data_IF_283738535397
#
_entry.id   IF_283738535397
#
_cell.length_a   1.000
_cell.length_b   1.000
_cell.length_c   1.000
_cell.angle_alpha   90.00
_cell.angle_beta   90.00
_cell.angle_gamma   90.00
#
_symmetry.space_group_name_H-M   'P 1'
#
loop_
_entity.id
_entity.type
_entity.pdbx_description
1 polymer ?
#
# COMPACT_ATOMS: atom_id res chain seq x y z
N UNK A 1 39.79 -49.42 -60.32
CA UNK A 1 38.82 -50.40 -58.92
C UNK A 1 38.90 -49.40 -57.55
N UNK A 2 38.12 -48.35 -57.74
CA UNK A 2 38.10 -47.13 -56.60
C UNK A 2 36.98 -47.39 -55.52
N UNK A 3 37.84 -48.33 -54.36
CA UNK A 3 37.14 -48.16 -52.91
C UNK A 3 36.54 -47.03 -52.57
N UNK A 4 35.51 -47.11 -52.38
CA UNK A 4 34.21 -46.19 -51.40
C UNK A 4 34.91 -46.37 -50.24
N UNK A 5 35.08 -45.22 -49.57
CA UNK A 5 34.90 -44.91 -48.09
C UNK A 5 34.10 -44.95 -47.41
N UNK A 6 33.39 -45.86 -46.72
CA UNK A 6 31.94 -45.61 -46.27
C UNK A 6 32.19 -44.74 -45.15
N UNK A 7 31.97 -43.42 -44.63
CA UNK A 7 32.04 -42.62 -43.84
C UNK A 7 30.87 -43.27 -42.32
N UNK A 8 31.62 -43.30 -41.64
CA UNK A 8 30.84 -44.37 -39.91
C UNK A 8 30.07 -43.35 -39.94
N UNK A 9 28.70 -43.07 -40.00
CA UNK A 9 27.76 -42.01 -39.42
C UNK A 9 27.88 -42.27 -38.15
N UNK A 10 28.90 -41.28 -37.29
CA UNK A 10 28.64 -41.70 -35.54
C UNK A 10 27.59 -41.21 -35.16
N UNK A 11 27.08 -41.61 -33.90
CA UNK A 11 25.83 -42.03 -33.22
C UNK A 11 25.86 -39.99 -32.57
N UNK A 12 25.24 -39.34 -33.24
CA UNK A 12 25.13 -37.75 -32.81
C UNK A 12 23.78 -37.78 -31.70
N UNK A 13 23.06 -39.00 -31.66
CA UNK A 13 21.80 -38.87 -30.92
C UNK A 13 21.70 -39.11 -29.37
N UNK A 14 23.60 -39.48 -28.88
CA UNK A 14 23.58 -39.07 -27.42
C UNK A 14 23.99 -37.87 -27.25
N UNK A 15 24.85 -36.95 -27.61
CA UNK A 15 25.50 -35.90 -27.75
C UNK A 15 24.18 -34.57 -27.29
N UNK A 16 22.82 -34.40 -28.21
CA UNK A 16 22.10 -33.90 -28.50
C UNK A 16 21.09 -34.23 -26.80
N UNK A 17 21.05 -35.08 -26.29
CA UNK A 17 20.45 -35.72 -25.26
C UNK A 17 20.76 -34.72 -24.16
N UNK A 18 22.21 -35.03 -23.63
CA UNK A 18 22.77 -34.59 -23.10
C UNK A 18 23.33 -32.94 -22.62
N UNK A 19 23.06 -32.60 -23.96
CA UNK A 19 22.95 -31.09 -24.14
C UNK A 19 21.47 -30.45 -23.14
N UNK A 20 20.61 -31.27 -24.06
CA UNK A 20 18.84 -30.90 -23.34
C UNK A 20 18.73 -30.94 -22.14
N UNK A 21 19.49 -32.04 -21.86
CA UNK A 21 19.54 -32.39 -20.02
C UNK A 21 20.52 -30.89 -19.35
N UNK A 22 21.37 -30.17 -19.50
CA UNK A 22 21.86 -29.32 -19.22
C UNK A 22 21.51 -27.87 -19.11
N UNK A 23 20.63 -27.85 -20.19
CA UNK A 23 20.19 -26.49 -20.98
C UNK A 23 18.57 -26.42 -19.97
N UNK A 24 18.37 -27.36 -19.78
CA UNK A 24 17.10 -27.43 -19.41
C UNK A 24 16.79 -27.01 -17.93
N UNK A 25 17.48 -27.28 -17.14
CA UNK A 25 17.10 -26.63 -15.83
C UNK A 25 17.60 -25.00 -15.58
N UNK A 26 18.20 -24.80 -16.60
CA UNK A 26 18.73 -23.09 -17.03
C UNK A 26 17.73 -22.86 -17.60
N UNK A 27 16.57 -23.02 -18.50
CA UNK A 27 16.03 -22.29 -18.83
C UNK A 27 14.58 -22.35 -18.00
N UNK A 28 14.60 -23.99 -17.23
CA UNK A 28 13.33 -23.81 -16.34
C UNK A 28 13.58 -22.74 -15.03
N UNK A 29 14.62 -21.97 -14.79
CA UNK A 29 14.96 -21.29 -13.71
C UNK A 29 14.76 -19.94 -13.96
N UNK A 30 15.18 -19.68 -15.17
CA UNK A 30 14.79 -18.23 -15.96
C UNK A 30 13.30 -18.86 -16.20
N UNK A 31 12.81 -19.42 -16.91
CA UNK A 31 11.42 -19.17 -16.72
C UNK A 31 10.41 -19.02 -15.51
N UNK A 32 10.74 -19.74 -14.68
CA UNK A 32 9.87 -19.71 -13.45
C UNK A 32 10.43 -17.98 -12.95
N UNK A 33 11.46 -17.65 -13.18
CA UNK A 33 12.03 -16.31 -12.46
C UNK A 33 11.16 -15.05 -12.86
N UNK A 34 11.02 -15.34 -14.73
CA UNK A 34 10.63 -14.55 -15.42
C UNK A 34 8.78 -14.23 -14.77
N UNK A 35 8.46 -15.20 -14.41
CA UNK A 35 6.69 -15.37 -14.66
C UNK A 35 6.41 -15.45 -13.08
N UNK A 36 7.25 -15.71 -11.59
CA UNK A 36 7.62 -14.76 -10.50
C UNK A 36 7.38 -13.32 -10.92
N UNK A 37 8.65 -12.86 -11.73
CA UNK A 37 8.58 -11.28 -11.47
C UNK A 37 7.21 -10.54 -12.55
N UNK A 38 6.52 -11.10 -13.21
CA UNK A 38 5.63 -11.14 -13.78
C UNK A 38 4.42 -10.86 -13.20
N UNK A 39 4.28 -11.78 -12.36
CA UNK A 39 2.58 -11.80 -11.20
C UNK A 39 3.24 -11.02 -10.15
N UNK A 40 4.17 -10.49 -9.59
CA UNK A 40 5.11 -9.70 -8.60
C UNK A 40 4.38 -8.39 -9.01
N UNK A 41 5.01 -8.05 -10.43
CA UNK A 41 4.62 -6.24 -11.11
C UNK A 41 3.22 -6.34 -11.39
N UNK A 42 2.56 -7.16 -11.42
CA UNK A 42 0.97 -7.10 -11.90
C UNK A 42 -0.07 -7.12 -10.58
N UNK A 43 0.57 -7.69 -9.05
CA UNK A 43 -0.22 -7.59 -8.04
C UNK A 43 0.36 -5.65 -7.85
N UNK A 44 1.79 -5.49 -7.98
CA UNK A 44 1.56 -4.42 -7.29
C UNK A 44 1.33 -2.69 -8.26
N UNK A 45 1.16 -3.12 -9.93
CA UNK A 45 0.11 -2.48 -10.53
C UNK A 45 -1.70 -2.59 -9.94
N UNK A 46 -1.97 -3.62 -9.24
CA UNK A 46 -3.33 -3.68 -9.00
C UNK A 46 -3.28 -3.03 -7.70
N UNK A 47 -2.34 -3.23 -6.67
CA UNK A 47 -2.35 -2.50 -5.33
C UNK A 47 -2.37 -0.70 -5.52
N UNK A 48 -1.66 -0.53 -6.57
CA UNK A 48 -1.19 0.69 -6.75
C UNK A 48 -2.93 1.62 -7.56
N UNK A 49 -3.72 0.49 -8.01
CA UNK A 49 -5.06 1.06 -8.34
C UNK A 49 -6.44 0.79 -7.62
N UNK A 50 -6.05 0.07 -7.02
CA UNK A 50 -6.96 -0.28 -5.33
C UNK A 50 -6.25 1.04 -4.44
N UNK A 51 -5.39 1.39 -4.29
CA UNK A 51 -4.85 2.62 -3.32
C UNK A 51 -5.65 4.13 -4.18
N UNK A 52 -5.83 4.50 -5.69
CA UNK A 52 -5.86 5.32 -6.00
C UNK A 52 -7.06 5.74 -5.81
N UNK A 53 -7.90 4.24 -6.55
CA UNK A 53 -9.63 4.56 -7.01
C UNK A 53 -9.90 4.40 -5.44
N UNK A 54 -9.72 3.94 -4.12
CA UNK A 54 -10.36 4.13 -2.85
C UNK A 54 -9.74 5.35 -2.36
N UNK A 55 -8.58 6.63 -3.00
CA UNK A 55 -8.17 7.53 -2.56
C UNK A 55 -9.52 8.81 -2.95
N UNK A 56 -9.39 8.64 -4.27
CA UNK A 56 -10.54 9.38 -5.11
C UNK A 56 -11.84 9.18 -4.76
N UNK A 57 -12.54 7.88 -4.18
CA UNK A 57 -13.50 7.71 -3.26
C UNK A 57 -13.87 8.35 -2.02
N UNK A 58 -12.61 8.48 -1.47
CA UNK A 58 -12.46 8.78 0.29
C UNK A 58 -12.31 10.61 0.29
N UNK A 59 -11.99 11.02 -0.70
CA UNK A 59 -11.51 12.73 -0.87
C UNK A 59 -12.97 12.69 -1.06
N UNK A 60 -14.05 12.37 -2.35
CA UNK A 60 -15.10 12.92 -2.83
C UNK A 60 -15.90 12.21 -1.65
N UNK A 61 -15.35 11.93 -0.62
CA UNK A 61 -16.72 12.28 0.76
C UNK A 61 -17.83 10.64 0.54
N UNK A 62 -16.95 9.74 -0.17
CA UNK A 62 -17.80 8.27 0.63
C UNK A 62 -17.43 7.67 1.50
N UNK A 63 -18.64 7.46 2.28
CA UNK A 63 -18.67 7.12 3.99
C UNK A 63 -18.34 5.46 3.49
N UNK A 64 -16.85 5.30 4.24
CA UNK A 64 -16.37 3.94 4.40
C UNK A 64 -16.63 3.64 6.03
N UNK A 65 -17.65 4.29 6.44
CA UNK A 65 -17.98 3.81 7.91
C UNK A 65 -19.39 2.59 7.73
N UNK A 66 -19.53 2.39 6.14
CA UNK A 66 -20.90 2.06 5.89
C UNK A 66 -20.46 0.55 5.20
N UNK A 67 -21.06 -0.21 5.63
CA UNK A 67 -20.25 -1.74 5.48
C UNK A 67 -20.71 -1.70 3.51
N UNK A 68 -21.41 -1.14 2.73
CA UNK A 68 -21.67 -1.62 1.58
C UNK A 68 -20.87 -0.89 0.53
N UNK A 69 -19.97 0.38 1.00
CA UNK A 69 -18.68 0.73 0.70
C UNK A 69 -17.50 0.04 0.82
N UNK A 70 -17.31 -0.21 2.16
CA UNK A 70 -16.35 -1.36 1.98
C UNK A 70 -16.37 -2.49 1.40
N UNK A 71 -18.00 -3.04 1.06
CA UNK A 71 -17.92 -4.40 0.11
C UNK A 71 -17.28 -3.92 -1.44
N UNK A 72 -17.38 -2.53 -2.07
CA UNK A 72 -16.85 -2.39 -2.73
C UNK A 72 -15.55 -2.31 -3.06
N UNK A 73 -14.80 -2.01 -2.13
CA UNK A 73 -13.48 -2.33 -2.33
C UNK A 73 -13.25 -3.71 -1.84
N UNK A 74 -13.38 -4.54 -1.12
CA UNK A 74 -13.02 -5.98 -0.70
C UNK A 74 -13.33 -6.94 -1.75
N UNK A 75 -14.72 -6.69 -2.58
CA UNK A 75 -15.44 -7.54 -3.47
C UNK A 75 -15.17 -7.33 -4.92
N UNK A 76 -14.86 -5.91 -5.43
CA UNK A 76 -14.98 -5.44 -6.42
C UNK A 76 -13.24 -5.02 -7.47
N UNK A 77 -13.00 -3.79 -6.20
CA UNK A 77 -11.52 -3.83 -6.56
C UNK A 77 -10.21 -4.34 -5.76
N UNK A 78 -10.65 -5.10 -4.92
CA UNK A 78 -9.41 -5.91 -4.30
C UNK A 78 -9.68 -7.57 -4.47
N UNK A 79 -10.80 -8.18 -5.48
CA UNK A 79 -11.17 -9.31 -5.65
C UNK A 79 -10.26 -10.45 -6.13
N UNK A 80 -9.25 -9.92 -6.76
CA UNK A 80 -8.30 -10.80 -7.13
C UNK A 80 -7.03 -10.72 -6.56
N UNK A 81 -7.83 -10.45 -4.79
CA UNK A 81 -5.92 -10.13 -4.31
C UNK A 81 -6.41 -11.11 -2.68
N UNK A 82 -7.73 -11.48 -2.51
CA UNK A 82 -8.52 -12.38 -1.33
C UNK A 82 -8.51 -11.76 -0.82
N UNK A 83 -9.24 -10.24 -0.34
CA UNK A 83 -9.18 -9.20 0.82
C UNK A 83 -10.58 -9.37 1.05
N UNK A 84 -10.99 -9.37 2.39
CA UNK A 84 -11.82 -9.58 3.07
C UNK A 84 -12.38 -7.87 3.96
N UNK A 85 -13.52 -7.98 4.41
CA UNK A 85 -13.18 -6.34 5.34
C UNK A 85 -12.66 -6.60 6.80
N UNK A 86 -12.25 -7.81 7.49
CA UNK A 86 -11.65 -8.02 8.29
C UNK A 86 -10.39 -8.88 8.29
N UNK A 87 -9.85 -9.10 7.23
CA UNK A 87 -8.77 -10.40 6.83
C UNK A 87 -8.78 -10.65 5.37
N UNK A 88 -7.75 -11.36 5.42
CA UNK A 88 -6.98 -11.94 3.97
C UNK A 88 -6.13 -11.52 4.19
N UNK A 89 -5.86 -11.20 2.84
CA UNK A 89 -4.22 -11.07 2.25
C UNK A 89 -3.95 -9.46 2.18
N UNK A 90 -4.90 -8.68 2.20
CA UNK A 90 -4.59 -6.99 2.22
C UNK A 90 -5.53 -6.61 3.46
N UNK A 91 -4.65 -5.23 3.29
CA UNK A 91 -5.23 -4.36 4.40
C UNK A 91 -5.27 -2.96 3.64
N UNK A 92 -6.21 -2.28 3.34
CA UNK A 92 -6.70 -0.57 3.31
C UNK A 92 -6.82 0.37 4.82
N UNK A 93 -5.92 1.06 4.60
CA UNK A 93 -5.42 2.19 5.81
C UNK A 93 -6.51 3.42 5.26
N UNK A 94 -7.45 4.18 6.00
CA UNK A 94 -8.13 5.50 5.29
C UNK A 94 -7.65 6.23 6.48
N UNK A 95 -7.28 7.68 6.47
CA UNK A 95 -6.95 8.63 6.95
C UNK A 95 -7.25 9.98 6.87
N UNK A 96 -8.04 10.31 7.78
CA UNK A 96 -8.28 12.31 7.57
C UNK A 96 -7.20 12.40 8.52
N UNK A 97 -6.26 13.74 7.83
CA UNK A 97 -5.40 14.55 9.31
C UNK A 97 -5.47 15.65 8.24
N UNK A 98 -5.66 16.49 9.68
CA UNK A 98 -5.85 18.17 9.70
C UNK A 98 -4.90 18.69 10.64
N UNK A 99 -4.01 19.47 10.17
CA UNK A 99 -3.15 20.99 10.79
C UNK A 99 -4.34 21.27 11.65
N UNK A 100 -3.80 21.24 13.06
CA UNK A 100 -4.62 22.37 13.99
C UNK A 100 -4.25 24.02 14.03
N UNK A 101 -5.03 24.58 13.65
CA UNK A 101 -5.07 25.93 13.71
C UNK A 101 -5.38 27.01 15.09
N UNK A 102 -4.65 28.14 15.00
CA UNK A 102 -5.42 29.13 16.57
C UNK A 102 -6.86 29.26 16.06
N UNK A 103 -7.31 29.34 14.85
CA UNK A 103 -8.79 29.75 14.83
C UNK A 103 -9.24 28.20 14.64
N UNK A 104 -8.84 27.32 14.54
CA UNK A 104 -10.02 26.64 14.68
C UNK A 104 -10.56 26.43 16.45
N UNK A 105 -9.29 26.32 17.11
CA UNK A 105 -9.17 26.81 18.96
C UNK A 105 -10.20 27.39 19.24
N UNK A 106 -10.11 28.98 18.34
CA UNK A 106 -10.77 30.10 18.68
C UNK A 106 -12.49 29.94 18.09
N UNK A 107 -12.57 29.49 17.29
CA UNK A 107 -13.91 29.14 16.87
C UNK A 107 -14.93 27.84 17.56
N UNK A 108 -14.05 26.84 17.79
CA UNK A 108 -13.80 25.88 19.33
C UNK A 108 -13.97 26.27 20.65
N UNK A 109 -14.14 27.17 21.18
CA UNK A 109 -13.60 28.03 22.53
C UNK A 109 -12.64 26.77 22.94
N UNK A 110 -11.81 25.92 22.75
CA UNK A 110 -10.92 25.01 23.21
C UNK A 110 -9.32 25.58 23.75
N UNK A 111 -8.77 25.21 24.31
CA UNK A 111 -7.21 25.27 24.48
C UNK A 111 -6.58 24.37 23.85
N UNK A 112 -6.20 24.22 22.86
CA UNK A 112 -5.31 23.29 22.05
C UNK A 112 -4.08 23.17 22.21
N UNK A 113 -3.90 22.32 22.88
CA UNK A 113 -2.27 21.87 22.81
C UNK A 113 -1.43 21.57 21.26
N UNK A 114 -2.19 21.09 20.42
CA UNK A 114 -1.86 20.32 19.42
C UNK A 114 -1.78 21.38 18.05
N UNK A 115 -1.33 22.78 19.20
CA UNK A 115 -1.62 23.98 17.66
C UNK A 115 -0.13 23.67 16.91
N UNK A 116 -0.55 24.24 15.74
CA UNK A 116 0.46 23.85 14.36
C UNK A 116 0.85 22.57 13.99
N UNK A 117 0.38 21.47 14.79
CA UNK A 117 0.78 19.83 14.84
C UNK A 117 -0.34 18.88 13.78
N UNK A 118 -0.16 18.20 12.99
CA UNK A 118 -1.10 16.91 11.95
C UNK A 118 -1.32 16.05 13.00
N UNK A 119 -2.84 16.36 13.29
CA UNK A 119 -3.66 15.47 13.81
C UNK A 119 -4.66 14.28 13.01
N UNK A 120 -4.65 13.24 14.09
CA UNK A 120 -5.89 12.25 13.13
C UNK A 120 -7.23 12.73 13.49
N UNK A 121 -7.87 13.13 12.37
CA UNK A 121 -9.59 13.21 13.01
C UNK A 121 -10.09 12.07 12.32
N UNK A 122 -9.64 11.23 11.55
CA UNK A 122 -10.43 9.58 11.26
C UNK A 122 -9.55 8.80 11.51
N UNK A 123 -9.66 7.64 11.16
CA UNK A 123 -8.93 6.21 10.77
C UNK A 123 -9.98 4.80 10.82
N UNK A 124 -10.00 4.54 9.38
CA UNK A 124 -10.66 3.37 9.14
C UNK A 124 -9.71 2.06 8.64
N UNK A 125 -9.71 1.00 9.02
CA UNK A 125 -8.75 -0.16 9.05
C UNK A 125 -10.13 -1.09 8.20
N UNK A 126 -10.00 -1.50 6.73
CA UNK A 126 -10.44 -2.42 6.14
C UNK A 126 -9.03 -3.45 5.65
N UNK A 127 -9.81 -5.10 5.63
CA UNK A 127 -8.59 -6.17 5.96
C UNK A 127 -7.86 -6.20 7.27
N UNK A 128 -6.87 -7.15 6.80
CA UNK A 128 -5.76 -7.55 7.46
C UNK A 128 -5.14 -6.68 8.09
N UNK A 129 -5.71 -6.14 9.62
CA UNK A 129 -5.13 -4.90 10.11
C UNK A 129 -3.77 -5.25 10.78
N UNK A 130 -3.46 -6.56 11.00
CA UNK A 130 -1.96 -7.46 11.66
C UNK A 130 -0.77 -7.03 10.51
N UNK A 131 -1.46 -7.23 9.36
CA UNK A 131 -0.11 -7.19 8.39
C UNK A 131 0.22 -5.63 7.96
N UNK A 132 -0.16 -4.56 8.26
CA UNK A 132 0.37 -3.44 8.08
C UNK A 132 -0.50 -2.88 9.23
N UNK A 133 0.13 -1.35 10.28
CA UNK A 133 -0.20 -0.68 10.78
C UNK A 133 -0.65 1.01 10.22
N UNK A 134 0.17 1.23 8.73
CA UNK A 134 0.33 2.40 8.50
C UNK A 134 1.97 3.36 8.77
N UNK A 135 1.68 4.27 7.86
CA UNK A 135 2.83 4.57 8.30
C UNK A 135 2.90 6.05 9.00
N UNK A 136 1.81 6.29 9.17
CA UNK A 136 1.91 7.98 10.01
C UNK A 136 1.59 7.57 11.50
N UNK A 137 1.29 6.52 11.95
CA UNK A 137 1.13 5.71 13.33
C UNK A 137 -0.12 5.65 13.65
N UNK A 138 -0.41 5.48 14.59
CA UNK A 138 -2.02 4.47 15.24
C UNK A 138 -2.39 5.22 16.32
N UNK A 139 -4.36 6.12 16.06
CA UNK A 139 -4.45 6.99 17.08
C UNK A 139 -5.48 5.37 17.87
N UNK A 140 -5.26 5.82 19.13
CA UNK A 140 -5.36 4.58 20.20
C UNK A 140 -6.98 4.03 19.82
N UNK A 141 -7.38 3.27 20.05
CA UNK A 141 -8.35 2.96 19.72
C UNK A 141 -9.56 3.45 20.75
N UNK A 142 -9.20 3.51 22.11
CA UNK A 142 -9.53 4.85 23.44
C UNK A 142 -11.02 5.74 23.01
N UNK A 143 -9.96 6.63 21.82
CA UNK A 143 -10.26 7.83 21.48
C UNK A 143 -11.09 7.96 19.99
N UNK A 144 -11.61 7.05 19.55
CA UNK A 144 -11.71 6.42 18.61
C UNK A 144 -13.32 6.04 18.43
N UNK A 145 -13.99 6.74 18.09
CA UNK A 145 -15.76 5.88 17.72
C UNK A 145 -15.93 4.82 17.43
N UNK A 146 -17.18 4.04 17.09
CA UNK A 146 -17.31 2.88 16.30
C UNK A 146 -17.09 3.12 14.99
N UNK A 147 -16.86 4.22 14.72
CA UNK A 147 -16.27 4.43 13.05
C UNK A 147 -15.65 5.06 12.95
N UNK A 148 -14.43 5.08 13.70
CA UNK A 148 -13.11 5.34 13.57
C UNK A 148 -12.87 6.87 13.86
N UNK A 149 -13.93 7.70 13.61
CA UNK A 149 -13.77 9.39 14.42
C UNK A 149 -13.23 9.81 15.20
N UNK A 150 -12.30 10.67 15.49
CA UNK A 150 -11.84 11.21 16.87
C UNK A 150 -12.70 12.72 17.33
N UNK A 151 -12.91 12.92 18.10
CA UNK A 151 -14.05 13.79 18.74
C UNK A 151 -12.50 15.26 18.24
N UNK A 152 -13.34 16.40 17.65
CA UNK A 152 -12.69 17.78 18.03
C UNK A 152 -12.12 17.93 19.54
N UNK A 153 -12.62 17.87 20.58
CA UNK A 153 -12.28 18.22 21.98
C UNK A 153 -10.99 17.37 22.27
N UNK A 154 -11.24 15.87 21.64
CA UNK A 154 -9.93 15.55 21.86
C UNK A 154 -8.68 15.14 21.16
N UNK A 155 -8.44 15.54 19.56
CA UNK A 155 -7.78 15.83 18.79
C UNK A 155 -7.06 16.97 18.51
N UNK A 156 -7.81 18.33 18.89
CA UNK A 156 -7.00 19.21 19.18
C UNK A 156 -6.50 19.36 21.02
N UNK A 157 -6.69 18.89 21.78
CA UNK A 157 -6.19 19.10 23.00
C UNK A 157 -5.47 18.47 24.02
N UNK A 158 -5.91 16.83 22.96
CA UNK A 158 -4.95 15.36 24.02
C UNK A 158 -3.87 15.99 23.41
N UNK A 159 -2.80 15.82 24.48
CA UNK A 159 -1.23 15.82 24.30
C UNK A 159 -1.25 14.54 24.12
N UNK A 160 -1.36 13.53 24.05
CA UNK A 160 -0.90 11.83 23.97
C UNK A 160 -0.66 11.62 22.07
N UNK A 161 0.94 11.76 22.24
CA UNK A 161 1.55 11.35 20.92
C UNK A 161 0.45 10.56 19.65
N UNK A 162 -0.34 9.41 20.10
CA UNK A 162 -1.20 8.67 19.57
C UNK A 162 -2.31 9.66 18.60
N UNK A 163 -2.81 10.75 19.26
CA UNK A 163 -3.53 11.59 18.16
C UNK A 163 -2.44 12.48 17.39
N UNK A 164 -1.50 12.65 17.54
CA UNK A 164 -0.32 12.96 15.96
C UNK A 164 0.55 12.24 15.23
N UNK A 165 0.21 12.48 14.33
CA UNK A 165 0.99 11.86 12.98
C UNK A 165 2.23 12.04 13.09
N UNK A 166 3.05 10.82 12.78
CA UNK A 166 4.68 10.89 12.81
C UNK A 166 5.20 11.21 10.75
N UNK A 167 5.66 12.05 10.51
CA UNK A 167 6.63 11.74 9.32
C UNK A 167 5.47 12.45 8.52
N UNK A 168 4.38 12.92 8.35
CA UNK A 168 3.22 13.30 7.57
C UNK A 168 3.68 14.36 7.08
N UNK A 169 4.38 15.54 7.52
CA UNK A 169 4.48 16.55 7.07
C UNK A 169 5.82 16.47 6.06
N UNK A 170 6.91 15.81 6.26
CA UNK A 170 7.99 15.20 5.03
C UNK A 170 7.12 14.61 4.44
N UNK A 171 6.23 13.46 4.39
CA UNK A 171 5.35 12.95 3.41
C UNK A 171 4.77 13.73 2.42
N UNK A 172 4.27 14.82 2.92
CA UNK A 172 3.26 15.93 1.95
C UNK A 172 4.02 16.74 1.42
N UNK A 173 5.24 17.05 2.13
CA UNK A 173 6.73 17.83 1.17
C UNK A 173 6.90 17.02 -0.05
N UNK A 174 7.51 16.02 -0.07
CA UNK A 174 7.72 14.93 -0.74
C UNK A 174 6.51 14.47 -1.78
N UNK A 175 5.51 14.52 -1.59
CA UNK A 175 4.25 14.28 -2.63
C UNK A 175 4.45 15.98 -3.43
N UNK A 176 4.40 16.83 -2.90
CA UNK A 176 4.24 18.27 -3.22
C UNK A 176 5.39 18.04 -4.42
N UNK A 177 6.88 18.16 -3.74
CA UNK A 177 8.09 18.05 -4.97
C UNK A 177 7.68 17.00 -5.86
N UNK A 178 7.55 15.68 -5.32
CA UNK A 178 7.06 14.56 -7.11
C UNK A 178 6.15 16.02 -8.06
N UNK A 179 4.95 16.07 -7.86
CA UNK A 179 4.04 16.89 -8.47
C UNK A 179 4.53 18.11 -8.95
N UNK A 180 5.20 18.75 -8.86
CA UNK A 180 5.89 19.95 -8.79
C UNK A 180 7.28 20.31 -9.64
N UNK A 181 8.13 19.31 -9.19
CA UNK A 181 9.39 19.60 -9.19
C UNK A 181 10.36 20.58 -8.67
N UNK A 182 9.19 21.38 -7.56
CA UNK A 182 10.15 22.47 -6.78
C UNK A 182 10.39 21.62 -5.46
N UNK A 183 11.48 22.23 -5.09
CA UNK A 183 12.26 22.21 -3.57
C UNK A 183 10.87 22.46 -2.69
N UNK A 184 10.53 21.81 -1.87
CA UNK A 184 9.31 21.95 -0.59
C UNK A 184 9.81 22.82 0.31
N UNK A 185 9.89 23.84 0.36
CA UNK A 185 9.84 24.78 1.68
C UNK A 185 7.94 24.21 2.20
N UNK A 186 8.01 23.30 3.14
CA UNK A 186 6.94 22.87 3.54
C UNK A 186 5.74 23.97 3.62
N UNK A 187 4.79 23.33 2.61
CA UNK A 187 3.55 24.11 2.26
C UNK A 187 2.85 23.97 3.82
N UNK A 188 3.05 24.69 4.83
CA UNK A 188 1.56 24.02 5.81
C UNK A 188 0.61 23.73 5.27
N UNK A 189 -0.18 22.46 5.77
CA UNK A 189 -1.65 22.49 5.16
C UNK A 189 -2.37 23.79 5.20
N UNK A 190 -3.19 24.30 4.33
CA UNK A 190 -3.75 24.99 4.42
C UNK A 190 -4.65 25.41 5.73
N UNK A 191 -4.89 26.45 6.39
CA UNK A 191 -5.95 25.68 7.28
C UNK A 191 -7.65 25.63 6.82
N UNK A 192 -8.05 24.75 7.63
CA UNK A 192 -9.24 24.12 7.29
C UNK A 192 -9.18 22.77 6.46
N UNK A 193 -8.25 22.78 5.56
CA UNK A 193 -7.85 21.54 4.49
C UNK A 193 -7.97 20.21 5.23
N UNK A 194 -8.27 19.11 4.74
CA UNK A 194 -8.76 17.98 5.51
C UNK A 194 -7.49 17.14 4.27
N UNK A 195 -6.34 16.64 4.92
CA UNK A 195 -5.63 15.67 4.15
C UNK A 195 -6.27 14.21 4.02
N UNK A 196 -6.61 13.61 2.80
CA UNK A 196 -6.81 12.19 2.56
C UNK A 196 -5.72 11.38 2.66
N UNK A 197 -5.82 10.42 3.32
CA UNK A 197 -4.32 9.53 3.34
C UNK A 197 -5.25 8.00 3.11
N UNK A 198 -4.42 7.45 2.24
CA UNK A 198 -5.00 6.21 1.96
C UNK A 198 -4.09 5.15 1.85
N UNK A 199 -3.59 4.28 1.93
CA UNK A 199 -2.56 3.20 2.55
C UNK A 199 -2.87 1.61 2.16
N UNK A 200 -2.18 0.97 1.08
CA UNK A 200 -2.98 -0.36 0.40
C UNK A 200 -1.67 -0.74 0.81
N UNK A 201 -1.75 -2.16 1.72
CA UNK A 201 -0.81 -3.32 1.22
C UNK A 201 -1.54 -4.57 1.07
N UNK A 202 -1.05 -5.49 0.12
CA UNK A 202 -1.40 -6.56 -0.04
C UNK A 202 0.14 -7.75 0.21
N UNK A 203 -0.29 -8.83 0.83
CA UNK A 203 0.69 -9.57 0.97
C UNK A 203 0.58 -10.59 -0.37
N UNK A 204 1.71 -10.80 -0.53
CA UNK A 204 1.99 -12.14 -2.01
C UNK A 204 2.11 -13.58 -1.45
N UNK A 205 1.69 -14.18 -1.68
CA UNK A 205 1.54 -15.96 -1.41
C UNK A 205 2.57 -16.09 -1.66
N UNK A 206 3.66 -16.62 -0.44
CA UNK A 206 4.64 -17.31 -0.57
C UNK A 206 4.70 -18.12 -1.70
N UNK A 207 5.46 -18.04 -2.86
CA UNK A 207 6.37 -19.09 -3.62
C UNK A 207 7.17 -19.82 -3.14
N UNK A 208 7.29 -20.31 -2.00
CA UNK A 208 8.64 -21.29 -1.95
C UNK A 208 8.70 -21.78 -2.63
N UNK A 209 10.40 -21.67 -3.55
CA UNK A 209 11.20 -22.37 -4.44
C UNK A 209 12.30 -22.61 -3.76
N UNK A 210 12.65 -23.47 -3.64
CA UNK A 210 14.24 -24.01 -3.13
C UNK A 210 14.47 -23.27 -1.80
N UNK A 211 13.43 -22.60 -1.04
CA UNK A 211 13.82 -22.72 0.50
C UNK A 211 14.19 -21.42 0.28
N UNK A 212 13.46 -20.36 -0.97
CA UNK A 212 13.76 -18.71 -0.44
C UNK A 212 11.84 -18.69 -0.47
N UNK A 213 11.63 -17.79 0.41
CA UNK A 213 11.25 -17.34 0.99
C UNK A 213 10.72 -15.48 0.28
N UNK A 214 9.40 -15.70 -0.55
CA UNK A 214 9.51 -14.07 -1.14
C UNK A 214 8.17 -13.85 -0.59
N UNK A 215 8.25 -13.94 0.93
CA UNK A 215 7.06 -13.29 1.64
C UNK A 215 7.28 -12.01 1.57
N UNK A 216 6.84 -11.09 0.51
CA UNK A 216 6.73 -9.39 0.22
C UNK A 216 5.58 -9.22 -0.55
N UNK A 217 4.97 -8.21 -0.15
CA UNK A 217 3.87 -7.39 0.00
C UNK A 217 4.20 -5.86 -1.05
N UNK A 218 2.94 -5.96 -2.16
CA UNK A 218 2.66 -4.29 -2.61
C UNK A 218 2.17 -3.57 -1.48
N UNK A 219 2.62 -2.49 -1.31
CA UNK A 219 2.16 -0.92 -0.65
C UNK A 219 2.26 -0.01 -1.64
N UNK A 220 1.16 0.61 -1.72
CA UNK A 220 0.80 1.72 -2.13
C UNK A 220 0.35 2.99 -0.88
N UNK A 221 0.49 4.18 -1.20
CA UNK A 221 0.23 5.67 -0.51
C UNK A 221 -0.39 6.44 -1.54
N UNK A 222 -1.27 6.93 -0.79
CA UNK A 222 -2.05 8.33 -1.70
C UNK A 222 -2.04 9.47 -0.79
N UNK A 223 -2.21 10.72 -1.15
CA UNK A 223 -1.74 11.77 0.02
C UNK A 223 -2.86 12.64 -0.93
N UNK A 224 -3.82 12.93 -0.58
CA UNK A 224 -4.69 14.40 -1.35
C UNK A 224 -5.09 15.31 -0.46
N UNK A 225 -5.72 16.27 -0.39
CA UNK A 225 -5.56 17.73 0.20
C UNK A 225 -6.27 18.73 -0.86
#
# INVERSE_FOLDING_TARGET
>A
MSTMKRKKRRNQRGSTLIEFAIVTPCLLLLFFGTVGLGLMMGRYVQAVQVARDVAHMYSNGVDFTQATNRNIVTQQLASGIGMTDTGGNGVVVLSKIVTVYQADCDATGLTCTNLNLPVFTQRIVMGQSSLRTGDFGVPDASIRDSQGNIDPSVYMTNSNSSVRTSGFEAALDDAVQRATGAAASAPAQPQGDIAYVVEVYFQYPDIGFLGWSTASGAYARFIFH
#
